data_IF_676562311257
#
_entry.id   IF_676562311257
#
_cell.length_a   1.000
_cell.length_b   1.000
_cell.length_c   1.000
_cell.angle_alpha   90.00
_cell.angle_beta   90.00
_cell.angle_gamma   90.00
#
_symmetry.space_group_name_H-M   'P 1'
#
loop_
_entity.id
_entity.type
_entity.pdbx_description
1 polymer ?
#
# COMPACT_ATOMS: atom_id res chain seq x y z
N UNK A 1 -17.99 9.19 -21.47
CA UNK A 1 -17.97 8.12 -20.65
C UNK A 1 -17.18 7.75 -19.91
N UNK A 2 -16.41 7.13 -20.57
CA UNK A 2 -14.69 6.16 -20.25
C UNK A 2 -13.95 7.49 -20.01
N UNK A 3 -13.56 8.70 -20.42
CA UNK A 3 -12.85 9.46 -20.15
C UNK A 3 -12.71 9.77 -18.45
N UNK A 4 -14.17 10.24 -17.70
CA UNK A 4 -13.85 10.33 -16.16
C UNK A 4 -13.44 9.11 -15.78
N UNK A 5 -13.11 7.93 -15.87
CA UNK A 5 -12.51 6.72 -15.57
C UNK A 5 -11.18 6.48 -15.60
N UNK A 6 -10.74 7.72 -16.57
CA UNK A 6 -9.14 7.13 -16.37
C UNK A 6 -8.67 7.81 -15.17
N UNK A 7 -7.01 6.89 -15.38
CA UNK A 7 -6.29 7.11 -14.06
C UNK A 7 -5.09 7.93 -14.68
N UNK A 8 -4.31 8.62 -14.02
CA UNK A 8 -3.21 9.10 -14.34
C UNK A 8 -1.88 9.12 -13.58
N UNK A 9 -1.06 9.50 -14.01
CA UNK A 9 0.52 9.66 -12.96
C UNK A 9 1.04 11.00 -13.75
N UNK A 10 1.22 11.47 -12.24
CA UNK A 10 1.77 13.37 -12.57
C UNK A 10 2.80 13.35 -11.53
N UNK A 11 3.94 13.60 -11.85
CA UNK A 11 4.85 14.44 -11.10
C UNK A 11 4.66 15.06 -10.07
N UNK A 12 5.06 14.79 -8.77
CA UNK A 12 4.99 15.33 -7.33
C UNK A 12 5.88 16.56 -6.92
N UNK A 13 5.27 17.92 -7.28
CA UNK A 13 5.48 18.85 -7.03
C UNK A 13 6.50 19.36 -5.77
N UNK A 14 6.46 18.26 -4.90
CA UNK A 14 7.33 18.20 -3.30
C UNK A 14 7.82 17.30 -3.48
N UNK A 15 8.72 16.46 -4.57
CA UNK A 15 9.41 15.29 -4.62
C UNK A 15 9.69 14.48 -3.35
N UNK A 16 10.03 12.98 -2.72
CA UNK A 16 10.92 12.56 -1.78
C UNK A 16 11.90 12.19 -2.14
N UNK A 17 12.16 11.73 -3.34
CA UNK A 17 13.33 11.18 -4.18
C UNK A 17 13.00 11.95 -5.68
N UNK A 18 14.06 11.48 -7.07
CA UNK A 18 14.16 11.99 -7.88
C UNK A 18 12.97 10.57 -8.20
N UNK A 19 12.05 11.46 -9.49
CA UNK A 19 10.88 10.30 -9.65
C UNK A 19 9.49 9.74 -9.01
N UNK A 20 9.81 10.85 -8.03
CA UNK A 20 8.29 11.05 -7.33
C UNK A 20 7.41 11.63 -8.13
N UNK A 21 6.34 10.68 -8.06
CA UNK A 21 4.91 10.88 -8.87
C UNK A 21 3.91 10.68 -8.19
N UNK A 22 2.92 10.99 -8.87
CA UNK A 22 1.40 10.52 -7.76
C UNK A 22 0.37 9.68 -8.77
N UNK A 23 0.07 8.58 -8.02
CA UNK A 23 -0.88 7.82 -8.87
C UNK A 23 -2.34 8.25 -8.71
N UNK A 24 -3.22 8.81 -9.67
CA UNK A 24 -4.60 9.66 -9.42
C UNK A 24 -5.73 8.19 -10.02
N UNK A 25 -5.91 7.42 -9.22
CA UNK A 25 -7.04 7.15 -9.83
C UNK A 25 -8.78 7.59 -10.00
N UNK A 26 -8.90 7.77 -11.44
CA UNK A 26 -10.27 7.90 -11.64
C UNK A 26 -10.69 9.33 -11.28
N UNK A 27 -9.46 10.28 -11.42
CA UNK A 27 -9.30 11.92 -11.29
C UNK A 27 -10.23 12.65 -11.30
N UNK A 28 -10.95 12.47 -12.10
CA UNK A 28 -12.35 13.66 -12.51
C UNK A 28 -13.77 12.96 -12.06
N UNK A 29 -13.66 11.63 -11.39
CA UNK A 29 -14.41 11.76 -10.76
C UNK A 29 -14.50 12.03 -9.21
N UNK A 30 -13.52 13.15 -8.98
CA UNK A 30 -13.62 13.73 -7.58
C UNK A 30 -13.63 12.78 -6.35
N UNK A 31 -12.88 11.78 -6.39
CA UNK A 31 -13.06 10.29 -5.03
C UNK A 31 -12.11 11.01 -3.74
N UNK A 32 -12.60 10.82 -2.68
CA UNK A 32 -12.08 11.46 -1.72
C UNK A 32 -11.03 10.39 -1.21
N UNK A 33 -9.91 10.77 -0.72
CA UNK A 33 -8.88 10.51 -0.44
C UNK A 33 -8.99 8.86 0.50
N UNK A 34 -9.92 8.11 0.08
CA UNK A 34 -10.54 6.77 0.86
C UNK A 34 -10.25 5.58 -0.10
N UNK A 35 -9.38 4.36 0.11
CA UNK A 35 -9.32 3.40 -0.71
C UNK A 35 -10.49 2.55 -0.88
N UNK A 36 -10.55 2.25 -2.66
CA UNK A 36 -11.51 1.49 -2.72
C UNK A 36 -10.95 -0.02 -3.29
N UNK A 37 -11.72 -1.21 -3.06
CA UNK A 37 -10.71 -2.55 -4.26
C UNK A 37 -10.12 -2.27 -5.42
N UNK A 38 -10.95 -1.11 -6.58
CA UNK A 38 -10.50 -0.81 -7.62
C UNK A 38 -9.20 0.10 -7.65
N UNK A 39 -8.84 0.84 -6.77
CA UNK A 39 -7.77 1.81 -6.20
C UNK A 39 -6.57 0.64 -5.60
N UNK A 40 -6.98 -0.32 -5.21
CA UNK A 40 -6.11 -0.99 -4.19
C UNK A 40 -5.00 -1.81 -5.43
N UNK A 41 -6.24 -2.66 -6.53
CA UNK A 41 -6.05 -2.81 -7.94
C UNK A 41 -4.63 -2.29 -8.82
N UNK A 42 -5.54 -0.97 -8.73
CA UNK A 42 -4.75 -0.20 -9.19
C UNK A 42 -2.87 -0.19 -8.94
N UNK A 43 -2.63 -0.16 -7.85
CA UNK A 43 -1.74 0.49 -7.27
C UNK A 43 -1.28 -1.16 -7.05
N UNK A 44 -1.75 -2.10 -6.77
CA UNK A 44 -0.72 -3.47 -7.47
C UNK A 44 -0.14 -3.45 -8.78
N UNK A 45 -0.84 -3.40 -9.76
CA UNK A 45 -0.72 -3.19 -11.08
C UNK A 45 0.19 -2.20 -11.74
N UNK A 46 0.48 -1.13 -11.02
CA UNK A 46 1.11 -0.14 -11.52
C UNK A 46 2.68 -0.79 -10.57
N UNK A 47 2.30 -1.51 -9.02
CA UNK A 47 4.05 -2.12 -8.54
C UNK A 47 4.45 -2.84 -9.63
N UNK A 48 3.32 -3.84 -10.19
CA UNK A 48 4.31 -4.92 -11.19
C UNK A 48 4.25 -4.92 -12.04
N UNK A 49 3.54 -4.07 -12.70
CA UNK A 49 3.73 -3.43 -14.56
C UNK A 49 5.20 -2.78 -14.42
N UNK A 50 5.91 -1.70 -12.87
CA UNK A 50 7.17 -1.45 -12.92
C UNK A 50 8.23 -2.46 -12.63
N UNK A 51 9.26 -2.58 -14.09
CA UNK A 51 10.41 -3.87 -14.25
C UNK A 51 11.65 -3.47 -13.19
N UNK A 52 11.30 -2.52 -12.06
CA UNK A 52 12.59 -2.35 -11.39
C UNK A 52 11.77 -2.58 -9.96
N UNK A 53 12.17 -3.26 -8.87
CA UNK A 53 12.28 -3.80 -7.86
C UNK A 53 11.97 -2.81 -6.56
N UNK A 54 12.95 -1.24 -6.90
CA UNK A 54 12.75 -0.46 -6.32
C UNK A 54 11.35 0.39 -6.57
N UNK A 55 10.64 0.11 -7.02
CA UNK A 55 9.55 0.43 -7.23
C UNK A 55 8.42 0.54 -5.97
N UNK A 56 7.84 1.28 -5.60
CA UNK A 56 7.30 1.40 -3.92
C UNK A 56 5.79 2.60 -4.34
N UNK A 57 4.84 1.99 -3.62
CA UNK A 57 3.58 2.53 -3.63
C UNK A 57 3.18 2.72 -2.06
N UNK A 58 3.03 4.31 -1.72
CA UNK A 58 2.50 4.78 -0.46
C UNK A 58 1.35 5.30 -0.35
N UNK A 59 0.45 5.54 0.61
CA UNK A 59 -0.78 5.99 0.11
C UNK A 59 -1.23 6.57 1.90
N UNK A 60 -1.07 8.02 2.13
CA UNK A 60 -2.09 8.41 3.65
C UNK A 60 -3.20 8.73 3.58
N UNK A 61 -4.03 8.38 4.51
CA UNK A 61 -5.07 8.79 4.59
C UNK A 61 -5.45 9.65 5.33
N UNK A 62 -6.93 10.84 5.38
CA UNK A 62 -6.69 12.10 5.43
C UNK A 62 -6.52 12.60 7.17
N UNK A 63 -6.34 11.58 7.38
CA UNK A 63 -6.03 12.29 9.36
C UNK A 63 -4.63 11.67 9.30
N UNK A 64 -4.09 11.02 8.53
CA UNK A 64 -2.57 10.42 8.40
C UNK A 64 -1.47 10.92 7.50
N UNK A 65 -1.66 12.46 8.06
CA UNK A 65 -1.11 13.39 6.65
C UNK A 65 -0.99 13.01 5.29
N UNK A 66 -2.29 13.05 5.04
CA UNK A 66 -2.87 13.54 3.33
C UNK A 66 -2.78 15.41 3.54
N UNK A 67 -1.76 15.41 2.32
CA UNK A 67 -2.27 17.49 2.47
C UNK A 67 -3.50 17.55 1.63
N UNK A 68 -3.88 16.73 0.73
CA UNK A 68 -4.62 16.92 -0.48
C UNK A 68 -5.92 15.92 -0.56
N UNK A 69 -7.11 15.83 -0.63
CA UNK A 69 -8.54 15.33 -0.41
C UNK A 69 -8.80 14.87 -1.38
N UNK A 70 -8.05 14.99 -3.14
CA UNK A 70 -8.49 13.74 -3.49
C UNK A 70 -8.11 12.76 -3.62
N UNK A 71 -8.08 11.60 -4.02
CA UNK A 71 -7.44 10.05 -3.67
C UNK A 71 -6.37 10.07 -4.70
N UNK A 72 -5.13 9.71 -4.27
CA UNK A 72 -3.87 9.73 -4.60
C UNK A 72 -3.03 9.10 -3.93
N UNK A 73 -2.41 8.12 -4.69
CA UNK A 73 -1.29 7.32 -4.13
C UNK A 73 0.05 8.24 -4.77
N UNK A 74 1.03 7.85 -3.43
CA UNK A 74 2.72 7.99 -4.01
C UNK A 74 3.26 7.36 -4.42
N UNK A 75 3.85 7.21 -5.46
CA UNK A 75 5.00 6.55 -5.91
C UNK A 75 6.59 6.81 -7.00
N UNK A 76 7.13 6.24 -6.14
CA UNK A 76 8.70 6.43 -6.40
C UNK A 76 9.39 4.91 -6.05
N UNK A 77 10.95 5.32 -7.07
CA UNK A 77 11.91 4.69 -6.68
C UNK A 77 12.76 5.12 -5.32
N UNK A 78 13.10 4.05 -4.69
CA UNK A 78 14.13 4.08 -3.74
C UNK A 78 15.58 2.60 -3.89
N UNK A 79 16.34 3.31 -4.18
CA UNK A 79 17.60 2.16 -4.65
C UNK A 79 18.28 1.39 -3.36
N UNK A 80 17.93 0.72 -2.61
CA UNK A 80 17.85 0.40 -1.50
C UNK A 80 16.78 -0.66 -0.83
N UNK A 81 17.06 -1.68 -0.26
CA UNK A 81 16.47 -2.67 0.41
C UNK A 81 16.05 -2.14 1.81
N UNK A 82 14.76 -2.41 1.72
CA UNK A 82 14.58 -1.58 3.04
C UNK A 82 13.76 -2.98 3.98
N UNK A 83 14.15 -2.44 5.43
CA UNK A 83 13.57 -3.62 6.63
C UNK A 83 12.11 -4.55 6.46
N UNK A 84 11.47 -3.33 6.28
CA UNK A 84 9.94 -3.78 5.39
C UNK A 84 9.71 -4.75 4.08
N UNK A 85 10.95 -5.06 3.56
CA UNK A 85 11.04 -6.31 2.69
C UNK A 85 11.62 -7.02 2.80
N UNK A 86 12.21 -7.58 4.14
CA UNK A 86 12.82 -9.07 5.10
C UNK A 86 12.11 -9.50 5.64
N UNK A 87 11.91 -8.32 6.52
CA UNK A 87 11.39 -8.33 7.82
C UNK A 87 10.62 -9.75 8.82
N UNK A 88 10.47 -10.89 9.27
CA UNK A 88 9.73 -11.68 10.01
C UNK A 88 8.32 -11.22 10.50
N UNK A 89 7.29 -11.43 10.05
CA UNK A 89 5.95 -11.27 10.69
C UNK A 89 4.99 -12.19 11.38
N UNK A 90 4.58 -11.79 12.46
CA UNK A 90 3.56 -13.29 13.13
C UNK A 90 2.30 -13.08 12.93
N UNK A 91 1.90 -14.44 12.46
CA UNK A 91 0.43 -14.95 12.01
C UNK A 91 -0.70 -14.04 13.06
N UNK A 92 -1.33 -13.23 12.58
CA UNK A 92 -2.88 -13.04 13.74
C UNK A 92 -4.19 -13.51 13.19
N UNK A 93 -4.15 -13.37 12.07
CA UNK A 93 -5.76 -14.67 11.61
C UNK A 93 -6.02 -14.37 9.93
N UNK A 94 -6.49 -15.32 9.55
CA UNK A 94 -6.58 -15.64 8.05
C UNK A 94 -5.37 -15.31 7.39
N UNK A 95 -5.34 -14.21 5.74
CA UNK A 95 -4.25 -13.51 5.19
C UNK A 95 -3.49 -12.49 6.28
N UNK A 96 -4.13 -12.23 7.21
CA UNK A 96 -3.83 -11.34 8.01
C UNK A 96 -2.26 -11.62 8.98
N UNK A 97 -1.53 -10.74 8.53
CA UNK A 97 -0.45 -11.35 9.70
C UNK A 97 0.10 -9.32 10.62
N UNK A 98 0.67 -10.01 11.73
CA UNK A 98 1.48 -8.55 12.30
C UNK A 98 2.76 -8.15 12.55
N UNK A 99 3.04 -6.95 12.30
CA UNK A 99 4.39 -6.43 12.71
C UNK A 99 5.37 -7.23 13.79
N UNK A 100 6.17 -7.85 14.04
CA UNK A 100 6.57 -8.05 15.41
C UNK A 100 6.51 -7.31 16.33
N UNK A 101 6.44 -7.88 17.81
CA UNK A 101 6.84 -6.99 18.88
C UNK A 101 7.91 -5.70 19.03
N UNK A 102 8.69 -6.68 18.68
CA UNK A 102 10.03 -5.78 18.59
C UNK A 102 10.36 -4.81 17.77
N UNK A 103 9.37 -4.46 16.22
CA UNK A 103 9.27 -3.53 15.33
C UNK A 103 8.03 -2.00 16.22
N UNK A 104 8.99 -1.10 16.04
CA UNK A 104 8.41 0.15 17.24
C UNK A 104 7.27 0.66 16.42
N UNK A 105 6.55 0.17 15.44
CA UNK A 105 5.19 0.18 15.40
C UNK A 105 4.17 -0.89 15.29
N UNK A 106 2.82 -0.64 15.62
CA UNK A 106 2.06 -1.98 15.68
C UNK A 106 1.41 -1.47 13.69
N UNK A 107 1.54 -2.31 12.71
CA UNK A 107 0.93 -2.71 11.74
C UNK A 107 0.52 -3.91 11.27
N UNK A 108 -0.41 -4.05 10.46
CA UNK A 108 -0.96 -5.38 9.62
C UNK A 108 -0.45 -5.60 9.00
N UNK A 109 -0.35 -6.57 7.75
CA UNK A 109 0.74 -7.27 6.80
C UNK A 109 0.25 -8.17 6.21
N UNK A 110 -0.22 -8.20 4.63
CA UNK A 110 -0.84 -9.01 4.05
C UNK A 110 0.65 -9.08 2.79
N UNK A 111 0.27 -10.05 2.01
CA UNK A 111 1.11 -10.96 0.84
C UNK A 111 0.51 -11.07 0.01
N UNK A 112 0.62 -10.99 -1.54
CA UNK A 112 0.33 -11.71 -2.42
C UNK A 112 2.02 -12.43 -3.16
N UNK A 113 1.58 -13.78 -3.61
CA UNK A 113 2.56 -14.31 -4.29
C UNK A 113 2.31 -15.04 -5.53
N UNK A 114 1.28 -14.23 -6.45
CA UNK A 114 0.19 -15.09 -7.14
C UNK A 114 -0.85 -14.04 -7.65
N UNK A 115 -0.82 -14.06 -8.74
CA UNK A 115 -2.16 -13.72 -9.54
C UNK A 115 -3.74 -13.94 -8.74
N UNK A 116 -4.20 -15.64 -8.38
CA UNK A 116 -4.59 -15.89 -7.79
C UNK A 116 -5.48 -15.30 -7.00
N UNK A 117 -4.11 -14.57 -5.91
CA UNK A 117 -4.26 -14.19 -4.55
C UNK A 117 -4.42 -12.85 -4.77
N UNK A 118 -4.42 -11.99 -5.37
CA UNK A 118 -4.54 -10.75 -5.85
C UNK A 118 -6.10 -10.22 -5.36
N UNK A 119 -7.18 -10.86 -5.71
CA UNK A 119 -8.25 -10.48 -5.56
C UNK A 119 -9.00 -10.96 -4.32
N UNK A 120 -8.73 -12.28 -3.27
CA UNK A 120 -8.64 -12.32 -2.10
C UNK A 120 -7.87 -11.30 -1.06
N UNK A 121 -6.61 -10.84 -1.35
CA UNK A 121 -6.06 -10.38 -0.21
C UNK A 121 -6.71 -8.91 -0.75
N UNK A 122 -6.79 -8.41 -1.33
CA UNK A 122 -6.97 -6.65 -1.58
C UNK A 122 -8.33 -6.64 -1.36
N UNK A 123 -9.39 -7.51 -1.08
CA UNK A 123 -10.38 -7.78 -0.53
C UNK A 123 -10.30 -7.47 1.36
N UNK A 124 -9.33 -8.36 1.50
CA UNK A 124 -8.88 -8.69 3.39
C UNK A 124 -8.88 -6.89 3.42
N UNK A 125 -7.79 -6.45 2.69
CA UNK A 125 -7.13 -5.40 3.06
C UNK A 125 -8.31 -4.09 2.71
N UNK A 126 -9.07 -4.15 1.83
CA UNK A 126 -10.23 -3.32 2.17
C UNK A 126 -11.19 -3.55 3.22
N UNK A 127 -11.35 -4.85 3.48
CA UNK A 127 -12.54 -5.07 4.66
C UNK A 127 -11.55 -4.11 5.62
N UNK A 128 -10.41 -4.12 5.96
CA UNK A 128 -9.54 -3.74 7.15
C UNK A 128 -9.46 -2.35 7.23
N UNK A 129 -9.79 -1.76 6.30
CA UNK A 129 -9.89 -0.06 5.86
C UNK A 129 -10.72 0.66 6.01
N UNK A 130 -12.08 -0.36 5.54
CA UNK A 130 -13.13 -0.29 6.04
C UNK A 130 -13.56 0.12 7.12
N UNK A 131 -13.32 -0.85 7.88
CA UNK A 131 -13.37 -0.63 9.48
C UNK A 131 -12.61 0.04 10.13
N UNK A 132 -10.73 0.48 9.72
CA UNK A 132 -10.64 2.01 10.27
C UNK A 132 -11.45 2.94 10.00
N UNK A 133 -12.04 3.19 8.68
CA UNK A 133 -12.87 4.78 8.23
C UNK A 133 -13.95 4.40 9.53
N UNK A 134 -14.43 3.54 9.07
CA UNK A 134 -16.04 3.71 10.59
C UNK A 134 -15.84 3.54 11.79
N UNK A 135 -14.48 3.26 12.44
CA UNK A 135 -13.75 3.53 13.39
C UNK A 135 -13.29 4.77 13.78
N UNK A 136 -13.34 5.45 12.43
CA UNK A 136 -12.10 7.06 12.92
C UNK A 136 -10.91 6.23 13.32
N UNK A 137 -10.83 5.76 12.85
CA UNK A 137 -9.10 5.16 12.40
C UNK A 137 -7.99 5.74 11.42
N UNK A 138 -7.47 6.91 11.69
CA UNK A 138 -6.12 7.51 10.87
C UNK A 138 -6.00 6.34 10.20
N UNK A 139 -5.24 6.02 8.94
CA UNK A 139 -4.01 4.96 8.09
C UNK A 139 -3.27 5.01 7.30
N UNK A 140 -2.07 4.54 7.40
CA UNK A 140 -1.33 4.61 6.48
C UNK A 140 -1.01 3.50 5.50
N UNK A 141 -0.67 3.16 4.30
CA UNK A 141 -0.58 1.73 3.45
C UNK A 141 0.75 2.16 2.69
N UNK A 142 1.15 0.84 2.33
CA UNK A 142 2.63 0.91 1.68
C UNK A 142 2.59 -0.47 0.91
N UNK A 143 2.98 -0.38 -0.25
CA UNK A 143 3.22 -1.83 -0.90
C UNK A 143 4.75 -1.50 -1.36
N UNK A 144 5.33 -2.94 -1.20
CA UNK A 144 6.70 -2.99 -1.70
C UNK A 144 6.82 -5.02 -2.08
N UNK A 145 7.77 -4.65 -3.21
CA UNK A 145 7.72 -6.23 -3.09
C UNK A 145 8.90 -6.70 -2.37
N UNK A 146 9.04 -7.70 -1.85
CA UNK A 146 9.91 -8.25 -0.76
C UNK A 146 9.74 -9.87 -0.67
N UNK A 147 10.30 -10.12 0.73
CA UNK A 147 10.49 -11.65 0.42
C UNK A 147 9.16 -12.66 1.13
N UNK A 148 8.56 -13.16 0.94
CA UNK A 148 7.62 -14.00 1.38
C UNK A 148 7.47 -14.52 2.46
N UNK A 149 6.97 -14.28 3.26
CA UNK A 149 6.70 -14.16 5.07
C UNK A 149 5.95 -16.12 5.18
N UNK A 150 6.23 -16.92 5.97
CA UNK A 150 5.67 -18.01 6.04
C UNK A 150 7.24 -18.99 5.40
N UNK A 151 6.07 -20.61 5.51
CA UNK A 151 7.22 -21.39 4.49
C UNK A 151 7.06 -21.20 3.31
N UNK A 152 8.62 -20.31 3.00
CA UNK A 152 9.17 -19.87 1.42
C UNK A 152 9.84 -21.05 1.28
N UNK A 153 9.79 -21.51 -0.07
CA UNK A 153 10.80 -22.37 -0.53
C UNK A 153 11.56 -21.51 -2.13
N UNK A 154 11.33 -20.12 -1.94
CA UNK A 154 12.11 -19.55 -2.82
C UNK A 154 13.46 -18.92 -2.07
N UNK A 155 14.07 -18.83 -3.31
CA UNK A 155 15.12 -18.04 -3.18
C UNK A 155 15.54 -16.95 -3.13
N UNK A 156 14.26 -16.22 -4.20
CA UNK A 156 14.21 -14.75 -4.45
C UNK A 156 14.42 -13.86 -3.47
N UNK A 157 14.91 -12.64 -3.49
CA UNK A 157 15.11 -11.71 -1.94
C UNK A 157 13.68 -10.95 -2.01
N UNK A 158 12.92 -11.04 -3.53
CA UNK A 158 11.77 -10.10 -4.18
C UNK A 158 10.99 -11.20 -4.66
N UNK A 159 9.93 -12.19 -4.18
CA UNK A 159 9.29 -12.67 -4.68
C UNK A 159 7.26 -12.85 -4.16
N UNK A 160 7.05 -12.27 -3.39
CA UNK A 160 6.12 -11.29 -3.48
C UNK A 160 5.60 -9.90 -3.36
N UNK A 161 4.50 -9.31 -3.33
CA UNK A 161 4.19 -7.87 -3.21
C UNK A 161 4.07 -8.44 -1.74
N UNK A 162 4.42 -6.92 -0.54
CA UNK A 162 4.21 -6.94 0.74
C UNK A 162 3.14 -5.57 0.69
N UNK A 163 2.06 -5.89 1.45
CA UNK A 163 1.02 -4.82 1.73
C UNK A 163 1.41 -4.65 3.18
N UNK A 164 1.63 -3.54 3.46
CA UNK A 164 1.80 -2.39 5.23
C UNK A 164 0.57 -1.75 5.38
N UNK A 165 0.15 -1.88 6.87
CA UNK A 165 -0.91 -0.95 6.98
C UNK A 165 -1.15 -0.30 8.34
N UNK A 166 -1.10 0.58 8.84
CA UNK A 166 -0.74 0.95 9.61
C UNK A 166 -1.52 2.29 10.47
N UNK A 167 -2.52 1.84 11.18
CA UNK A 167 -3.88 2.37 12.55
C UNK A 167 -2.81 3.48 12.78
N UNK A 168 -3.31 4.84 12.84
CA UNK A 168 -2.37 6.21 13.65
C UNK A 168 -3.49 6.10 14.91
N UNK A 169 -2.65 6.11 15.58
CA UNK A 169 -3.08 6.85 16.92
C UNK A 169 -3.15 8.63 16.46
N UNK A 170 -4.41 8.88 16.95
CA UNK A 170 -4.67 10.42 17.01
C UNK A 170 -4.09 11.10 17.63
N UNK A 171 -3.32 11.77 17.21
CA UNK A 171 -2.00 12.89 17.59
C UNK A 171 -2.95 14.09 18.01
N UNK A 172 -3.75 14.09 19.05
CA UNK A 172 -4.04 15.55 19.98
C UNK A 172 -2.70 16.35 19.95
N UNK A 173 -2.47 17.22 18.93
CA UNK A 173 -1.51 18.28 19.26
C UNK A 173 -2.19 19.44 20.58
#
# INVERSE_FOLDING_TARGET
SDTLDTSYIVINVSPLEIGHSLLLPSLFLGLPQILTLKSLKLAVDILLTSGSPAFRVGFNGLCAYATVNHLHFHVYYLNCQMLLEYLDVEHLSGRCYQLPSTYPGRGYVFQIRSNDEIDPVLRDVATLTDYFIENNIAHNLYFSRGTSFGNSSSTSPRDCVRIFLWPRTSSTG
#
